data_IF_628567865899
#
_entry.id   IF_628567865899
#
_cell.length_a   1.000
_cell.length_b   1.000
_cell.length_c   1.000
_cell.angle_alpha   90.00
_cell.angle_beta   90.00
_cell.angle_gamma   90.00
#
_symmetry.space_group_name_H-M   'P 1'
#
loop_
_entity.id
_entity.type
_entity.pdbx_description
1 polymer ?
#
# COMPACT_ATOMS: atom_id res chain seq x y z
N UNK A 1 14.12 -0.42 -3.58
CA UNK A 1 13.59 -0.78 -1.81
C UNK A 1 12.85 -1.90 -2.07
N UNK A 2 12.06 -2.66 -1.68
CA UNK A 2 10.86 -3.47 -1.57
C UNK A 2 10.47 -3.38 -0.32
N UNK A 3 8.83 -3.11 -0.62
CA UNK A 3 7.22 -3.16 0.26
C UNK A 3 6.95 -4.20 -0.14
N UNK A 4 6.08 -4.66 0.92
CA UNK A 4 4.56 -5.48 0.87
C UNK A 4 3.33 -4.77 1.23
N UNK A 5 2.27 -4.82 -0.16
CA UNK A 5 0.82 -4.71 0.33
C UNK A 5 0.42 -5.73 0.40
N UNK A 6 -0.71 -5.75 1.83
CA UNK A 6 -1.58 -6.56 2.04
C UNK A 6 -3.05 -6.02 1.51
N UNK A 7 -3.73 -6.61 0.96
CA UNK A 7 -5.36 -6.05 0.42
C UNK A 7 -6.10 -6.23 1.39
N UNK A 8 -6.53 -6.11 2.65
CA UNK A 8 -7.96 -6.49 3.36
C UNK A 8 -9.69 -5.78 3.02
N UNK A 9 -10.62 -6.60 2.85
CA UNK A 9 -12.19 -6.22 2.69
C UNK A 9 -12.42 -6.28 3.84
N UNK A 10 -12.86 -5.38 4.19
CA UNK A 10 -13.38 -5.33 6.21
C UNK A 10 -12.50 -5.43 6.87
N UNK A 11 -13.10 -6.12 8.30
CA UNK A 11 -12.00 -6.20 9.48
C UNK A 11 -11.37 -7.84 9.11
N UNK A 12 -11.37 -8.46 8.38
CA UNK A 12 -10.92 -9.77 8.17
C UNK A 12 -10.12 -9.34 6.81
N UNK A 13 -8.85 -9.91 7.31
CA UNK A 13 -7.70 -10.16 6.33
C UNK A 13 -8.00 -10.95 5.23
N UNK A 14 -8.55 -10.66 4.02
CA UNK A 14 -9.00 -11.65 2.64
C UNK A 14 -8.13 -12.92 2.75
N UNK A 15 -8.55 -14.30 2.65
CA UNK A 15 -8.08 -15.23 2.81
C UNK A 15 -7.33 -15.69 1.18
N UNK A 16 -7.45 -14.74 0.74
CA UNK A 16 -6.76 -14.68 -0.18
C UNK A 16 -5.37 -13.84 0.47
N UNK A 17 -4.34 -14.39 0.85
CA UNK A 17 -2.71 -14.12 1.07
C UNK A 17 -1.65 -13.62 0.47
N UNK A 18 -2.85 -12.68 -0.88
CA UNK A 18 -1.54 -11.93 -1.92
C UNK A 18 -1.35 -10.93 -1.73
N UNK A 19 -0.01 -10.83 -1.04
CA UNK A 19 0.99 -9.98 -0.29
C UNK A 19 1.68 -9.50 -2.23
N UNK A 20 1.49 -8.35 -2.29
CA UNK A 20 1.69 -7.46 -3.50
C UNK A 20 3.76 -6.95 -2.91
N UNK A 21 4.24 -7.12 -4.12
CA UNK A 21 5.47 -6.84 -3.72
C UNK A 21 5.64 -5.99 -4.45
N UNK A 22 6.20 -4.31 -4.19
CA UNK A 22 6.46 -2.99 -5.00
C UNK A 22 7.55 -2.94 -4.57
N UNK A 23 8.46 -2.61 -5.75
CA UNK A 23 9.52 -1.85 -5.42
C UNK A 23 9.55 -0.07 -5.54
N UNK A 24 9.96 0.78 -4.69
CA UNK A 24 9.95 1.99 -4.28
C UNK A 24 11.33 2.50 -3.61
N UNK A 25 11.61 3.88 -4.12
CA UNK A 25 11.90 4.77 -3.39
C UNK A 25 12.51 5.34 -2.79
N UNK A 26 13.01 5.93 -1.40
CA UNK A 26 12.96 6.97 -0.12
C UNK A 26 12.21 7.73 -1.04
N UNK A 27 12.45 8.45 -1.91
CA UNK A 27 12.51 9.67 -2.04
C UNK A 27 11.05 10.03 -2.89
N UNK A 28 10.65 8.49 -3.15
CA UNK A 28 8.65 8.74 -3.91
C UNK A 28 7.98 8.86 -2.67
N UNK A 29 6.75 9.13 -3.33
CA UNK A 29 5.54 9.53 -2.61
C UNK A 29 4.80 8.47 -2.08
N UNK A 30 3.96 8.72 -1.08
CA UNK A 30 2.65 8.13 -1.22
C UNK A 30 2.38 7.74 -2.07
N UNK A 31 1.83 9.00 -2.73
CA UNK A 31 1.11 8.72 -4.21
C UNK A 31 1.77 8.04 -5.21
N UNK A 32 3.05 7.71 -5.49
CA UNK A 32 3.70 7.17 -6.39
C UNK A 32 3.45 5.87 -6.15
N UNK A 33 3.04 5.33 -4.78
CA UNK A 33 3.44 4.54 -4.56
C UNK A 33 2.05 3.73 -4.82
N UNK A 34 0.69 4.52 -3.92
CA UNK A 34 -0.30 4.37 -4.54
C UNK A 34 -0.88 3.91 -5.91
N UNK A 35 0.13 4.65 -6.68
CA UNK A 35 0.26 4.52 -8.41
C UNK A 35 0.11 2.97 -8.82
N UNK A 36 1.45 2.74 -8.38
CA UNK A 36 2.30 1.40 -8.41
C UNK A 36 1.12 0.04 -8.17
N UNK A 37 0.51 0.32 -6.71
CA UNK A 37 -0.43 -0.68 -6.61
C UNK A 37 -1.66 -0.75 -6.96
N UNK A 38 -1.97 0.56 -8.01
CA UNK A 38 -3.14 1.00 -8.62
C UNK A 38 -2.98 -0.24 -9.72
N UNK A 39 -2.03 0.00 -10.08
CA UNK A 39 -1.10 -0.37 -11.61
C UNK A 39 -1.41 -2.29 -11.76
N UNK A 40 -1.72 -2.52 -10.90
CA UNK A 40 -1.39 -4.03 -10.39
C UNK A 40 -3.13 -4.46 -11.05
N UNK A 41 -2.80 -6.13 -11.74
CA UNK A 41 -3.96 -6.26 -12.40
C UNK A 41 -5.21 -6.90 -11.00
N UNK A 42 -4.19 -7.50 -10.19
CA UNK A 42 -5.70 -7.77 -8.64
C UNK A 42 -6.03 -6.49 -7.92
N UNK A 43 -5.39 -5.58 -8.44
CA UNK A 43 -5.70 -4.39 -7.40
C UNK A 43 -7.06 -3.63 -8.93
N UNK A 44 -6.66 -3.54 -10.09
CA UNK A 44 -7.94 -2.71 -10.80
C UNK A 44 -9.35 -3.76 -10.74
N UNK A 45 -9.46 -4.33 -10.56
CA UNK A 45 -10.87 -5.27 -9.78
C UNK A 45 -11.35 -4.26 -8.75
N UNK A 46 -10.94 -3.77 -7.83
CA UNK A 46 -11.49 -2.84 -6.99
C UNK A 46 -11.83 -1.45 -6.69
N UNK A 47 -12.63 -1.63 -6.17
CA UNK A 47 -12.80 0.40 -6.22
C UNK A 47 -12.32 0.79 -5.01
N UNK A 48 -10.74 1.81 -5.70
CA UNK A 48 -10.21 2.39 -4.97
C UNK A 48 -10.65 3.75 -4.50
N UNK A 49 -11.63 4.13 -4.59
CA UNK A 49 -12.24 5.40 -4.09
C UNK A 49 -12.60 5.31 -2.77
N UNK A 50 -12.78 4.53 -2.59
CA UNK A 50 -12.70 4.97 -0.63
C UNK A 50 -11.42 3.69 0.13
N UNK A 51 -10.35 3.20 -0.45
CA UNK A 51 -9.68 2.55 -0.13
C UNK A 51 -8.72 3.59 0.48
N UNK A 52 -7.43 2.83 1.52
CA UNK A 52 -7.02 3.57 2.61
C UNK A 52 -6.23 2.81 2.72
N UNK A 53 -4.70 3.24 2.22
CA UNK A 53 -3.10 2.26 2.52
C UNK A 53 -2.87 3.24 4.13
N UNK A 54 -2.91 2.16 4.88
CA UNK A 54 -2.23 1.67 6.25
C UNK A 54 -1.32 1.12 6.53
N UNK A 55 -0.06 2.16 7.36
CA UNK A 55 1.43 1.39 8.04
C UNK A 55 1.06 1.55 9.17
N UNK A 56 1.50 0.50 9.91
CA UNK A 56 1.37 0.19 11.49
C UNK A 56 0.13 0.68 12.27
N UNK A 57 -1.41 0.52 10.84
CA UNK A 57 -2.42 0.89 11.86
C UNK A 57 -3.04 2.84 11.50
N UNK A 58 -1.84 3.33 11.15
CA UNK A 58 -1.38 5.27 10.36
C UNK A 58 -1.99 4.84 8.81
N UNK A 59 -2.96 5.53 8.58
CA UNK A 59 -3.42 6.61 7.64
C UNK A 59 -1.94 7.24 7.35
N UNK A 60 -1.57 7.05 6.08
CA UNK A 60 -0.77 7.70 5.23
C UNK A 60 -0.96 8.58 4.65
N UNK A 61 -0.29 9.98 4.41
CA UNK A 61 -0.73 11.60 3.75
C UNK A 61 -0.09 11.06 2.31
N UNK A 62 -0.82 11.22 1.28
CA UNK A 62 0.01 11.09 0.22
C UNK A 62 0.78 11.93 -0.55
N UNK A 63 0.91 13.15 0.15
CA UNK A 63 2.07 14.03 0.10
C UNK A 63 3.37 14.17 0.60
N UNK A 64 3.40 13.09 1.42
CA UNK A 64 4.78 12.53 2.47
C UNK A 64 5.49 11.93 1.40
N UNK A 65 6.91 11.71 1.18
CA UNK A 65 7.82 10.51 1.18
C UNK A 65 7.85 9.48 1.59
N UNK A 66 8.10 7.97 1.12
CA UNK A 66 8.72 7.41 1.99
C UNK A 66 9.94 7.18 2.67
N UNK A 67 10.42 8.29 2.81
CA UNK A 67 11.23 8.52 3.70
C UNK A 67 11.34 9.63 4.58
N UNK A 68 10.46 9.99 4.67
CA UNK A 68 9.51 11.03 5.54
C UNK A 68 8.40 10.18 6.59
N UNK A 69 7.91 8.90 5.78
CA UNK A 69 7.25 8.20 6.70
C UNK A 69 7.84 6.86 7.42
N UNK A 70 9.51 7.20 7.64
CA UNK A 70 10.04 5.91 8.49
C UNK A 70 9.97 4.87 7.39
N UNK A 71 9.36 4.57 6.41
CA UNK A 71 9.03 3.08 5.88
C UNK A 71 10.43 2.62 5.54
N UNK A 72 10.58 1.24 6.27
CA UNK A 72 11.68 0.36 6.57
C UNK A 72 11.49 -0.25 5.28
N UNK A 73 12.70 -1.17 4.64
CA UNK A 73 12.66 -2.47 3.60
C UNK A 73 11.76 -3.62 4.09
N UNK A 74 11.10 -4.33 3.70
CA UNK A 74 10.38 -5.44 3.41
C UNK A 74 8.63 -4.08 4.96
N UNK A 75 8.85 -2.91 4.58
CA UNK A 75 7.73 -2.73 5.66
C UNK A 75 6.52 -3.40 4.95
N UNK A 76 5.30 -3.89 5.82
CA UNK A 76 4.00 -3.96 5.29
C UNK A 76 3.12 -3.19 5.13
N UNK A 77 2.45 -2.55 4.00
CA UNK A 77 1.33 -1.68 3.99
C UNK A 77 0.07 -2.63 3.98
N UNK A 78 -1.66 -2.10 4.26
CA UNK A 78 -2.97 -2.46 4.16
C UNK A 78 -3.32 -1.48 3.50
N UNK A 79 -3.91 -1.64 2.19
CA UNK A 79 -4.74 -1.35 1.92
C UNK A 79 -6.30 -1.91 2.13
N UNK A 80 -6.81 -1.09 2.55
CA UNK A 80 -8.31 -0.99 3.46
C UNK A 80 -9.07 -0.88 1.94
N UNK A 81 -10.10 -1.78 1.47
CA UNK A 81 -11.01 -1.50 0.79
C UNK A 81 -12.22 -0.96 1.10
#
# INVERSE_FOLDING_TARGET
MMVFVKVMEGKTISKHNETLSIDIEPTDTIRDLWQEIAAEEMIKTYDLEKAKLLLHGNELQENKTIGECNVEEGAVFYLKL
#
